data_IF_841439986579
#
_entry.id   IF_841439986579
#
_cell.length_a   1.000
_cell.length_b   1.000
_cell.length_c   1.000
_cell.angle_alpha   90.00
_cell.angle_beta   90.00
_cell.angle_gamma   90.00
#
_symmetry.space_group_name_H-M   'P 1'
#
loop_
_entity.id
_entity.type
_entity.pdbx_description
1 polymer ?
#
# COMPACT_ATOMS: atom_id res chain seq x y z
N UNK A 1 6.36 -4.66 -20.17
CA UNK A 1 6.21 -3.52 -20.70
C UNK A 1 5.75 -3.90 -22.06
N UNK A 2 4.11 -3.87 -22.30
CA UNK A 2 3.62 -4.83 -23.21
C UNK A 2 2.51 -3.30 -23.50
N UNK A 3 2.17 -3.37 -24.90
CA UNK A 3 0.88 -2.39 -25.40
C UNK A 3 -0.48 -2.36 -24.00
N UNK A 4 -0.37 -0.98 -24.24
CA UNK A 4 -1.59 -0.88 -22.79
C UNK A 4 -1.60 -0.86 -21.13
N UNK A 5 -0.02 -1.47 -20.95
CA UNK A 5 0.06 -1.39 -19.40
C UNK A 5 0.36 -0.33 -18.87
N UNK A 6 -0.21 0.23 -17.78
CA UNK A 6 0.63 1.16 -17.27
C UNK A 6 1.55 1.23 -16.12
N UNK A 7 2.81 1.86 -16.21
CA UNK A 7 3.67 1.98 -14.64
C UNK A 7 3.94 2.90 -13.54
N UNK A 8 3.86 2.96 -12.65
CA UNK A 8 4.51 3.51 -11.82
C UNK A 8 6.09 3.48 -12.35
N UNK A 9 6.96 4.36 -12.58
CA UNK A 9 8.81 4.57 -12.67
C UNK A 9 8.82 5.36 -11.54
N UNK A 10 9.55 4.86 -10.73
CA UNK A 10 9.76 5.27 -9.76
C UNK A 10 11.65 4.74 -9.36
N UNK A 11 12.64 5.94 -8.91
CA UNK A 11 13.54 5.53 -8.39
C UNK A 11 14.29 6.01 -7.03
N UNK A 12 14.93 5.43 -6.14
CA UNK A 12 15.20 5.45 -4.93
C UNK A 12 16.83 5.81 -4.66
N UNK A 13 17.46 6.90 -4.43
CA UNK A 13 18.83 7.38 -4.09
C UNK A 13 18.93 7.21 -2.84
N UNK A 14 20.17 6.68 -2.62
CA UNK A 14 20.63 6.70 -0.77
C UNK A 14 22.30 6.84 -1.09
N UNK A 15 22.33 7.49 0.48
CA UNK A 15 24.12 7.65 1.37
C UNK A 15 24.28 6.64 1.73
N UNK A 16 23.05 5.60 1.94
CA UNK A 16 23.44 4.29 3.03
C UNK A 16 23.90 3.62 2.12
N UNK A 17 23.25 2.13 2.09
CA UNK A 17 24.12 0.67 1.31
C UNK A 17 23.23 0.48 0.18
N UNK A 18 22.16 1.47 0.04
CA UNK A 18 20.92 1.26 -1.34
C UNK A 18 19.86 -0.68 -0.86
N UNK A 19 19.47 -0.09 0.44
CA UNK A 19 18.97 -2.03 0.41
C UNK A 19 18.00 -0.75 1.42
N UNK A 20 16.86 -1.61 1.63
CA UNK A 20 15.97 -1.24 2.62
C UNK A 20 15.40 -2.41 3.65
N UNK A 21 15.01 -1.87 5.03
CA UNK A 21 14.66 -2.94 5.77
C UNK A 21 13.14 -2.27 6.66
N UNK A 22 12.26 -3.50 7.01
CA UNK A 22 10.75 -2.84 7.26
C UNK A 22 11.37 -2.06 8.71
N UNK A 23 11.08 -0.84 9.25
CA UNK A 23 11.77 0.07 10.44
C UNK A 23 10.61 0.70 10.75
N UNK A 24 10.09 0.86 12.22
CA UNK A 24 9.06 1.39 12.71
C UNK A 24 7.89 1.17 12.51
N UNK A 25 6.72 1.79 13.33
CA UNK A 25 5.75 1.41 13.68
C UNK A 25 4.70 1.23 11.79
N UNK A 26 4.09 0.05 12.03
CA UNK A 26 3.60 0.05 10.50
C UNK A 26 1.54 0.48 10.43
N UNK A 27 1.39 1.80 9.36
CA UNK A 27 0.59 2.55 8.86
C UNK A 27 0.14 2.38 7.92
N UNK A 28 0.39 1.75 6.78
CA UNK A 28 -0.45 1.07 5.33
C UNK A 28 -0.65 -0.77 5.79
N UNK A 29 -1.84 -0.51 4.41
CA UNK A 29 -2.52 -1.90 4.47
C UNK A 29 -3.17 -2.11 3.40
N UNK A 30 -2.93 -3.18 2.60
CA UNK A 30 -4.34 -3.56 1.65
C UNK A 30 -4.75 -4.87 1.25
N UNK A 31 -5.78 -4.61 1.03
CA UNK A 31 -6.77 -6.19 0.79
C UNK A 31 -5.65 -7.12 -0.01
N UNK A 32 -5.13 -8.78 0.26
CA UNK A 32 -4.97 -9.41 -0.28
C UNK A 32 -5.48 -9.95 -1.53
N UNK A 33 -5.12 -10.09 -2.71
CA UNK A 33 -5.82 -10.83 -3.79
C UNK A 33 -5.87 -11.99 -3.32
N UNK A 34 -6.82 -12.97 -3.98
CA UNK A 34 -7.28 -13.99 -3.89
C UNK A 34 -8.00 -14.66 -3.16
N UNK A 35 -8.13 -14.30 -2.00
CA UNK A 35 -8.40 -14.70 -0.41
C UNK A 35 -9.88 -14.34 -0.68
N UNK A 36 -10.82 -14.67 -1.33
CA UNK A 36 -12.44 -14.65 -1.54
C UNK A 36 -12.69 -16.00 -0.71
N UNK A 37 -12.03 -16.84 -0.29
CA UNK A 37 -11.72 -17.98 0.34
C UNK A 37 -12.21 -18.22 1.38
N UNK A 38 -10.95 -17.03 2.31
CA UNK A 38 -10.52 -16.91 3.76
C UNK A 38 -11.65 -16.28 4.31
N UNK A 39 -12.22 -17.19 5.46
CA UNK A 39 -12.80 -16.29 6.44
C UNK A 39 -12.28 -15.49 7.54
N UNK A 40 -12.89 -14.24 7.60
CA UNK A 40 -12.55 -13.66 9.61
C UNK A 40 -12.77 -14.86 10.46
N UNK A 41 -11.67 -14.55 11.26
CA UNK A 41 -11.95 -15.75 12.31
C UNK A 41 -12.52 -15.11 13.73
N UNK A 42 -13.58 -14.01 13.99
CA UNK A 42 -14.21 -13.64 14.75
C UNK A 42 -15.11 -12.53 13.56
N UNK A 43 -15.97 -12.09 14.67
CA UNK A 43 -17.42 -11.47 14.26
C UNK A 43 -17.25 -9.95 13.96
N UNK A 44 -15.59 -9.58 14.94
CA UNK A 44 -15.51 -8.13 14.86
C UNK A 44 -14.57 -8.00 13.55
N UNK A 45 -13.93 -8.75 13.26
CA UNK A 45 -12.58 -9.00 12.16
C UNK A 45 -13.87 -9.11 11.19
N UNK A 46 -14.57 -10.10 10.60
CA UNK A 46 -15.96 -9.73 9.94
C UNK A 46 -16.78 -8.57 9.52
N UNK A 47 -17.16 -7.57 10.63
CA UNK A 47 -17.40 -6.37 10.84
C UNK A 47 -16.39 -5.61 9.95
N UNK A 48 -15.18 -5.33 10.57
CA UNK A 48 -14.38 -4.31 10.06
C UNK A 48 -13.83 -5.01 8.82
N UNK A 49 -13.67 -6.65 7.94
CA UNK A 49 -13.42 -6.62 6.77
C UNK A 49 -14.66 -5.90 5.77
N UNK A 50 -15.72 -6.09 6.39
CA UNK A 50 -16.93 -5.26 5.54
C UNK A 50 -16.54 -4.30 5.14
N UNK A 51 -16.60 -3.11 6.34
CA UNK A 51 -16.13 -2.20 6.30
C UNK A 51 -15.24 -1.45 5.55
N UNK A 52 -13.92 -2.08 5.47
CA UNK A 52 -12.79 -2.07 4.70
C UNK A 52 -13.11 -2.23 3.08
N UNK A 53 -13.90 -3.35 2.88
CA UNK A 53 -14.42 -3.15 1.40
C UNK A 53 -15.46 -2.44 0.75
N UNK A 54 -16.03 -1.79 1.62
CA UNK A 54 -17.48 -0.80 1.42
C UNK A 54 -16.64 0.45 1.28
N UNK A 55 -15.45 0.89 2.13
CA UNK A 55 -14.60 2.15 1.96
C UNK A 55 -13.49 1.99 0.99
N UNK A 56 -12.49 1.20 0.95
CA UNK A 56 -11.55 0.50 0.24
C UNK A 56 -11.38 -0.21 -0.84
N UNK A 57 -12.11 -1.33 -0.87
CA UNK A 57 -12.04 -2.29 -1.67
C UNK A 57 -10.92 -2.95 -2.01
N UNK A 58 -9.97 -2.80 -3.05
CA UNK A 58 -8.70 -3.52 -3.12
C UNK A 58 -7.44 -2.61 -2.91
N UNK A 59 -8.16 -0.69 -2.92
CA UNK A 59 -6.86 0.44 -2.78
C UNK A 59 -6.03 -0.03 -0.99
N UNK A 60 -4.65 0.34 -1.47
CA UNK A 60 -4.32 0.78 -0.33
C UNK A 60 -4.76 1.76 0.89
N UNK A 61 -5.02 1.26 1.76
CA UNK A 61 -4.94 2.75 2.86
C UNK A 61 -4.32 2.21 4.09
N UNK A 62 -4.94 3.30 5.19
CA UNK A 62 -4.09 3.64 6.59
C UNK A 62 -4.61 3.69 7.47
N UNK A 63 -4.30 3.57 8.31
CA UNK A 63 -5.40 3.39 10.08
C UNK A 63 -6.07 5.20 10.50
N UNK A 64 -5.07 6.02 9.77
CA UNK A 64 -6.07 7.63 9.59
C UNK A 64 -7.60 6.90 9.23
N UNK A 65 -7.08 6.61 8.08
CA UNK A 65 -8.09 6.47 6.57
C UNK A 65 -9.57 5.72 7.74
N UNK A 66 -8.80 4.54 8.49
CA UNK A 66 -9.84 3.20 8.97
C UNK A 66 -10.67 3.94 9.99
N UNK A 67 -10.18 4.74 10.77
CA UNK A 67 -10.81 5.95 11.85
C UNK A 67 -11.76 6.82 11.13
N UNK A 68 -11.72 7.56 10.25
CA UNK A 68 -12.50 8.39 9.48
C UNK A 68 -13.48 7.78 8.66
N UNK A 69 -14.20 6.69 9.23
CA UNK A 69 -14.87 5.49 8.45
C UNK A 69 -15.78 5.37 9.88
N UNK A 70 -15.22 5.98 11.09
CA UNK A 70 -15.73 5.86 12.41
C UNK A 70 -15.70 4.48 12.72
N UNK A 71 -14.60 3.72 12.38
CA UNK A 71 -13.66 2.77 13.19
C UNK A 71 -13.08 2.80 14.46
N UNK A 72 -13.27 2.01 15.81
CA UNK A 72 -12.73 2.54 16.95
C UNK A 72 -11.89 1.07 17.71
N UNK A 73 -11.07 1.37 18.19
CA UNK A 73 -10.71 0.09 18.88
C UNK A 73 -10.35 -1.57 17.93
N UNK A 74 -9.99 -1.12 16.50
CA UNK A 74 -10.14 -1.88 15.42
C UNK A 74 -8.31 -2.67 15.58
N UNK A 75 -8.05 -2.70 16.37
CA UNK A 75 -6.37 -2.93 16.50
C UNK A 75 -5.83 -4.44 16.42
N UNK A 76 -7.47 -5.15 16.99
CA UNK A 76 -7.23 -6.42 17.48
C UNK A 76 -7.87 -7.21 16.61
N UNK A 77 -8.51 -6.98 16.38
CA UNK A 77 -9.35 -7.23 14.95
C UNK A 77 -8.53 -7.37 13.20
N UNK A 78 -7.63 -5.85 12.93
CA UNK A 78 -6.79 -6.00 12.41
C UNK A 78 -5.58 -7.10 12.42
N UNK A 79 -5.00 -6.82 13.49
CA UNK A 79 -4.33 -8.09 13.31
C UNK A 79 -4.22 -9.28 13.34
N UNK A 80 -5.85 -9.23 13.43
CA UNK A 80 -6.52 -10.89 12.88
C UNK A 80 -6.82 -10.95 11.44
N UNK A 81 -6.63 -10.25 10.52
CA UNK A 81 -6.78 -10.45 9.48
C UNK A 81 -5.63 -10.17 8.74
N UNK A 82 -4.92 -9.36 9.21
CA UNK A 82 -3.05 -9.85 8.77
C UNK A 82 -2.62 -11.23 9.09
N UNK A 83 -2.73 -11.61 10.32
CA UNK A 83 -2.54 -13.06 10.53
C UNK A 83 -3.23 -14.41 10.16
N UNK A 84 -4.28 -13.97 9.04
CA UNK A 84 -5.37 -14.53 8.36
C UNK A 84 -4.94 -14.68 6.88
N UNK A 85 -4.05 -13.81 6.52
CA UNK A 85 -3.02 -13.53 5.28
C UNK A 85 -4.81 -12.64 4.75
N UNK A 86 -5.72 -12.34 5.29
CA UNK A 86 -6.78 -11.49 4.67
C UNK A 86 -6.46 -10.20 3.70
N UNK A 87 -5.49 -9.17 4.91
CA UNK A 87 -4.53 -8.20 4.33
C UNK A 87 -3.75 -7.96 4.66
N UNK A 88 -2.59 -6.98 3.91
CA UNK A 88 -1.34 -7.58 4.01
C UNK A 88 -0.60 -6.13 4.66
N UNK A 89 -0.07 -6.02 5.89
CA UNK A 89 0.75 -4.94 6.30
C UNK A 89 2.16 -4.76 5.06
N UNK A 90 2.08 -3.47 5.33
CA UNK A 90 3.06 -2.22 4.61
C UNK A 90 3.68 -1.79 5.62
N UNK A 91 4.57 -1.79 6.37
CA UNK A 91 5.42 -0.83 6.97
C UNK A 91 6.12 -0.40 6.59
N UNK A 92 6.52 0.78 6.96
CA UNK A 92 7.75 1.96 6.79
C UNK A 92 9.56 1.37 6.42
N UNK A 93 9.82 1.49 5.08
CA UNK A 93 10.86 0.97 4.80
C UNK A 93 12.09 1.84 4.77
N UNK A 94 13.12 1.41 5.38
CA UNK A 94 14.58 1.94 5.46
C UNK A 94 15.67 1.94 5.18
N UNK A 95 16.66 2.21 4.98
CA UNK A 95 17.93 1.90 4.75
C UNK A 95 18.62 2.41 6.26
N UNK A 96 20.01 2.29 6.32
CA UNK A 96 20.81 1.90 7.89
C UNK A 96 20.96 3.74 8.11
N UNK A 97 20.49 3.47 9.52
CA UNK A 97 20.10 4.74 10.38
C UNK A 97 21.70 5.55 10.10
N UNK A 98 21.21 6.50 9.92
CA UNK A 98 22.07 8.36 9.41
C UNK A 98 22.21 8.24 8.52
N UNK A 99 21.34 7.65 7.51
CA UNK A 99 22.16 7.89 6.07
C UNK A 99 20.43 8.98 5.53
N UNK A 100 20.58 9.50 4.18
CA UNK A 100 19.54 9.84 3.48
C UNK A 100 18.91 9.27 2.26
N UNK A 101 17.85 8.86 2.11
CA UNK A 101 17.24 8.85 0.64
C UNK A 101 16.55 10.01 0.05
N UNK A 102 16.18 9.69 -0.95
CA UNK A 102 15.74 10.81 -2.37
C UNK A 102 14.73 9.87 -3.09
N UNK A 103 13.86 10.24 -3.52
CA UNK A 103 12.97 9.62 -4.72
C UNK A 103 12.13 10.62 -5.45
N UNK A 104 11.64 10.33 -7.28
CA UNK A 104 11.29 10.74 -7.41
C UNK A 104 10.21 9.92 -8.21
N UNK A 105 9.12 10.16 -8.82
CA UNK A 105 8.05 9.09 -9.21
C UNK A 105 7.62 9.90 -10.25
N UNK A 106 7.01 9.14 -11.54
CA UNK A 106 6.04 9.41 -12.68
C UNK A 106 5.10 7.72 -13.15
N UNK A 107 3.90 8.55 -13.68
CA UNK A 107 3.08 7.76 -13.97
C UNK A 107 3.51 7.55 -15.41
N UNK A 108 3.40 6.49 -15.91
CA UNK A 108 3.70 6.42 -17.55
C UNK A 108 2.50 5.60 -18.41
N UNK A 109 1.73 5.76 -19.64
CA UNK A 109 0.90 5.48 -20.23
C UNK A 109 1.69 4.52 -21.42
N UNK A 110 1.18 2.99 -21.33
CA UNK A 110 2.04 2.83 -22.82
C UNK A 110 0.63 2.49 -24.03
N UNK A 111 0.91 4.14 -24.55
CA UNK A 111 0.04 4.07 -25.81
C UNK A 111 0.56 2.91 -27.00
N UNK A 112 -0.64 2.94 -27.45
CA UNK A 112 -0.56 1.82 -29.06
C UNK A 112 0.53 2.59 -29.82
N UNK A 113 0.39 4.16 -29.40
CA UNK A 113 1.23 4.75 -30.79
C UNK A 113 2.05 5.41 -30.12
N UNK A 114 2.38 6.34 -28.53
CA UNK A 114 3.18 6.79 -28.22
C UNK A 114 3.27 6.30 -26.45
N UNK A 115 3.82 6.63 -25.77
CA UNK A 115 4.62 6.52 -24.27
C UNK A 115 3.99 7.77 -23.61
N UNK A 116 3.17 7.94 -23.19
CA UNK A 116 2.70 9.11 -22.22
C UNK A 116 3.23 9.36 -20.83
N UNK A 117 4.54 10.33 -20.43
CA UNK A 117 4.13 10.87 -19.05
C UNK A 117 3.13 11.34 -18.28
N UNK A 118 1.98 11.07 -17.99
CA UNK A 118 0.97 11.39 -17.87
C UNK A 118 0.67 12.47 -16.89
N UNK A 119 1.72 12.20 -15.80
CA UNK A 119 1.94 13.08 -14.04
C UNK A 119 2.64 13.63 -14.68
N UNK A 120 3.34 14.24 -15.68
CA UNK A 120 4.18 15.05 -16.14
C UNK A 120 4.00 16.42 -15.77
N UNK A 121 4.51 17.07 -14.94
CA UNK A 121 4.48 18.75 -14.77
C UNK A 121 5.62 19.44 -14.53
N UNK A 122 4.96 21.19 -14.71
CA UNK A 122 6.26 22.30 -14.59
C UNK A 122 6.93 22.21 -13.76
N UNK A 123 7.29 21.48 -12.58
CA UNK A 123 7.86 21.28 -11.50
C UNK A 123 8.55 20.14 -11.72
N UNK A 124 8.23 18.75 -11.76
CA UNK A 124 8.82 17.72 -12.16
C UNK A 124 8.39 16.83 -12.93
#
# INVERSE_FOLDING_TARGET
MEEGETFAIETFGSTGNGYVIPEGECSHYAMNAGVEHLKAPSERSRQLLQNIKDNFGTLPWCRRYLERTGEEKYLFALNQLVRHGIVEEYPPIADKKGSYTAQFEHTILLHPHKKEVVTKGDDY
#
